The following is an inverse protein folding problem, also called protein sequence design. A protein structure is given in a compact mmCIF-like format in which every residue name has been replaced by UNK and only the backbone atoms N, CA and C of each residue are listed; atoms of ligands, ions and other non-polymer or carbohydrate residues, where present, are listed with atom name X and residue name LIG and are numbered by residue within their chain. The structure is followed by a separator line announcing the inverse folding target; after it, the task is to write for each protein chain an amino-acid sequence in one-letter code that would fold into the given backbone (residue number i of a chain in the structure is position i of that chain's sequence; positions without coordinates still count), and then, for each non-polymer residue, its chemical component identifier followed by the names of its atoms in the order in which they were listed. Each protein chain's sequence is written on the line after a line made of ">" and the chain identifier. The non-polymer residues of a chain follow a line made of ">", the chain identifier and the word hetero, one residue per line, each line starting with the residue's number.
data_IF_903518092227
#
_entry.id   IF_903518092227
#
_cell.length_a   1.000
_cell.length_b   1.000
_cell.length_c   1.000
_cell.angle_alpha   90.00
_cell.angle_beta   90.00
_cell.angle_gamma   90.00
#
_symmetry.space_group_name_H-M   'P 1'
#
loop_
_entity.id
_entity.type
_entity.pdbx_description
1 polymer ?
#
# COMPACT_ATOMS: atom_id res chain seq x y z
N UNK A 1 3.35 10.50 -23.49
CA UNK A 1 2.52 9.27 -23.32
C UNK A 1 1.69 8.79 -24.78
N UNK A 2 0.81 9.65 -25.27
CA UNK A 2 0.04 9.92 -26.38
C UNK A 2 0.88 8.89 -27.41
N UNK A 3 2.37 9.19 -28.14
CA UNK A 3 2.24 8.86 -29.27
C UNK A 3 2.39 7.39 -28.89
N UNK A 4 3.07 6.77 -28.09
CA UNK A 4 2.91 5.41 -27.18
C UNK A 4 1.79 4.45 -27.59
N UNK A 5 0.57 5.28 -26.97
CA UNK A 5 -0.44 4.19 -26.91
C UNK A 5 -1.00 4.50 -28.41
N UNK A 6 -0.91 5.25 -28.97
CA UNK A 6 -1.51 5.28 -30.78
C UNK A 6 -0.62 4.59 -31.43
N UNK A 7 0.64 4.72 -31.64
CA UNK A 7 1.72 4.48 -32.40
C UNK A 7 2.86 3.52 -31.45
N UNK A 8 2.80 1.81 -30.70
CA UNK A 8 3.61 1.62 -29.95
C UNK A 8 4.54 0.43 -30.77
N UNK A 9 4.45 0.57 -32.05
CA UNK A 9 5.39 -0.40 -33.08
C UNK A 9 6.67 0.91 -33.11
N UNK A 10 6.11 2.38 -33.57
CA UNK A 10 6.76 3.10 -33.90
C UNK A 10 8.29 3.54 -32.50
N UNK A 11 8.08 3.17 -31.54
CA UNK A 11 8.87 3.41 -29.94
C UNK A 11 9.46 2.30 -29.69
N UNK A 12 8.87 1.10 -30.55
CA UNK A 12 9.45 -0.42 -30.34
C UNK A 12 10.87 -0.13 -30.10
N UNK A 13 11.54 0.03 -30.82
CA UNK A 13 12.57 -0.11 -30.89
C UNK A 13 14.07 0.74 -30.65
N UNK A 14 13.13 1.97 -30.26
CA UNK A 14 13.55 3.17 -29.20
C UNK A 14 13.74 2.69 -27.82
N UNK A 15 12.77 1.82 -27.29
CA UNK A 15 11.96 1.41 -26.08
C UNK A 15 12.50 1.53 -24.76
N UNK A 16 14.10 0.42 -25.21
CA UNK A 16 15.42 0.27 -24.59
C UNK A 16 16.42 1.88 -23.77
N UNK A 17 16.42 2.52 -24.95
CA UNK A 17 17.25 3.63 -24.86
C UNK A 17 16.29 4.97 -23.82
N UNK A 18 15.16 4.59 -24.37
CA UNK A 18 14.17 5.82 -23.37
C UNK A 18 13.76 5.35 -21.86
N UNK A 19 13.61 4.12 -21.63
CA UNK A 19 13.72 3.08 -20.42
C UNK A 19 14.53 3.67 -19.61
N UNK A 20 15.63 3.47 -20.28
CA UNK A 20 17.33 3.92 -19.81
C UNK A 20 17.55 5.33 -19.28
N UNK A 21 16.98 6.27 -20.21
CA UNK A 21 16.98 7.83 -19.78
C UNK A 21 15.79 8.26 -18.77
N UNK A 22 14.70 8.04 -19.05
CA UNK A 22 14.02 7.72 -17.70
C UNK A 22 14.39 7.04 -16.39
N UNK A 23 14.62 6.74 -16.35
CA UNK A 23 15.54 5.95 -15.20
C UNK A 23 16.41 6.71 -14.81
N UNK A 24 17.05 7.03 -15.44
CA UNK A 24 18.66 8.07 -14.74
C UNK A 24 17.95 9.27 -14.54
N UNK A 25 16.91 9.77 -15.46
CA UNK A 25 16.26 11.24 -14.71
C UNK A 25 15.41 10.90 -13.53
N UNK A 26 14.55 9.98 -13.22
CA UNK A 26 14.40 9.89 -11.91
C UNK A 26 15.23 9.46 -11.17
N UNK A 27 16.01 8.81 -11.47
CA UNK A 27 17.44 8.84 -10.02
C UNK A 27 17.62 9.95 -9.74
N UNK A 28 18.01 10.75 -10.67
CA UNK A 28 18.52 12.29 -10.64
C UNK A 28 17.48 13.23 -10.11
N UNK A 29 16.28 12.94 -10.19
CA UNK A 29 15.17 14.21 -9.47
C UNK A 29 14.46 14.04 -8.08
N UNK A 30 15.07 12.45 -7.68
CA UNK A 30 14.95 11.72 -6.32
C UNK A 30 15.37 12.97 -4.83
N UNK A 31 16.40 13.12 -5.32
CA UNK A 31 16.60 14.19 -3.81
C UNK A 31 16.16 15.45 -3.95
N UNK A 32 16.01 16.15 -5.25
CA UNK A 32 15.01 17.28 -4.96
C UNK A 32 13.52 17.05 -5.02
N UNK A 33 12.72 16.01 -5.46
CA UNK A 33 11.79 15.40 -4.62
C UNK A 33 11.51 15.39 -3.49
N UNK A 34 12.65 14.46 -2.80
CA UNK A 34 12.58 14.44 -1.10
C UNK A 34 12.42 15.60 -0.58
N UNK A 35 13.70 16.18 -1.01
CA UNK A 35 13.39 18.12 0.07
C UNK A 35 12.40 17.97 -0.48
N UNK A 36 11.32 18.95 -1.32
CA UNK A 36 10.79 19.98 -1.70
C UNK A 36 9.56 18.92 -1.31
N UNK A 37 9.01 17.85 -1.27
CA UNK A 37 7.45 17.29 -1.37
C UNK A 37 7.88 16.55 -0.12
N UNK A 38 8.82 15.48 0.41
CA UNK A 38 8.93 15.32 2.01
C UNK A 38 9.52 16.01 3.03
N UNK A 39 9.83 16.64 2.89
CA UNK A 39 10.87 17.18 4.37
C UNK A 39 10.31 18.48 3.99
N UNK A 40 10.45 19.41 2.62
CA UNK A 40 9.24 20.98 2.64
C UNK A 40 7.90 21.06 2.15
N UNK A 41 7.64 21.33 2.38
CA UNK A 41 6.33 22.05 1.82
C UNK A 41 6.71 23.38 0.68
N UNK A 42 7.59 22.89 0.03
CA UNK A 42 7.54 23.71 -1.54
C UNK A 42 6.61 23.64 -2.47
N UNK A 43 5.41 23.31 -2.49
CA UNK A 43 4.95 22.96 -3.51
C UNK A 43 4.36 24.28 -4.37
N UNK A 44 4.86 24.20 -5.44
CA UNK A 44 4.39 25.31 -6.59
C UNK A 44 3.04 25.06 -7.38
N UNK A 45 1.83 25.49 -7.59
CA UNK A 45 0.72 25.24 -7.94
C UNK A 45 0.72 25.95 -9.30
N UNK A 46 2.05 25.55 -10.64
CA UNK A 46 1.97 26.46 -11.47
C UNK A 46 1.37 25.78 -12.70
N UNK A 47 0.52 26.21 -13.21
CA UNK A 47 -0.14 25.89 -14.70
C UNK A 47 0.03 26.05 -15.91
N UNK A 48 -0.04 25.59 -16.92
CA UNK A 48 0.35 26.24 -18.26
C UNK A 48 -0.67 27.27 -18.82
N UNK A 49 -0.80 27.68 -19.76
CA UNK A 49 -2.22 28.47 -20.43
C UNK A 49 -3.18 27.53 -20.65
N UNK A 50 -2.85 25.82 -20.84
CA UNK A 50 -4.25 25.26 -20.97
C UNK A 50 -4.84 24.30 -19.74
N UNK A 51 -3.99 25.31 -18.20
CA UNK A 51 -4.52 24.54 -16.87
C UNK A 51 -4.01 23.41 -16.88
N UNK A 52 -2.37 22.68 -17.07
CA UNK A 52 -1.96 22.11 -17.05
C UNK A 52 -0.71 22.06 -15.70
N UNK A 53 -0.34 20.92 -15.01
CA UNK A 53 0.65 21.43 -13.85
C UNK A 53 1.42 21.30 -14.40
N UNK A 54 2.63 22.14 -14.48
CA UNK A 54 3.84 22.04 -14.75
C UNK A 54 4.72 22.07 -13.47
N UNK A 55 4.52 21.24 -12.52
CA UNK A 55 5.10 20.89 -11.13
C UNK A 55 6.45 19.43 -10.87
N UNK A 56 7.34 19.57 -9.98
CA UNK A 56 8.49 18.28 -10.60
C UNK A 56 7.23 17.18 -10.01
N UNK A 57 6.52 17.07 -9.02
CA UNK A 57 5.47 15.61 -8.85
C UNK A 57 5.11 15.55 -10.20
N UNK A 58 4.28 16.25 -10.80
CA UNK A 58 3.84 16.12 -12.26
C UNK A 58 4.39 15.09 -13.09
N UNK A 59 6.05 16.10 -12.99
CA UNK A 59 6.80 14.90 -14.09
C UNK A 59 7.29 14.14 -13.86
N UNK A 60 7.18 13.63 -12.35
CA UNK A 60 7.93 12.14 -12.21
C UNK A 60 6.80 11.37 -12.25
N UNK A 61 5.44 11.46 -12.10
CA UNK A 61 4.12 11.33 -12.27
C UNK A 61 4.41 10.42 -13.67
N UNK A 62 4.33 11.49 -14.48
CA UNK A 62 4.45 11.37 -16.15
C UNK A 62 5.41 10.22 -16.74
N UNK A 63 6.61 10.62 -15.74
CA UNK A 63 7.87 9.56 -16.08
C UNK A 63 7.77 8.22 -15.33
N UNK A 64 6.81 8.35 -14.39
CA UNK A 64 6.33 7.00 -13.59
C UNK A 64 5.26 6.16 -14.38
N UNK A 65 4.67 6.77 -14.94
CA UNK A 65 3.44 6.27 -15.80
C UNK A 65 4.40 5.48 -17.04
N UNK A 66 5.33 6.79 -17.54
CA UNK A 66 6.29 6.29 -19.10
C UNK A 66 7.41 4.89 -18.93
N UNK A 67 7.76 5.03 -17.64
CA UNK A 67 8.43 3.71 -17.81
C UNK A 67 7.87 2.39 -16.96
N UNK A 68 6.70 2.70 -16.61
CA UNK A 68 5.80 1.62 -16.69
C UNK A 68 4.97 1.14 -17.87
N UNK A 69 4.95 1.97 -18.79
CA UNK A 69 4.74 1.99 -20.78
C UNK A 69 5.88 1.10 -21.22
N UNK A 70 6.94 1.38 -20.29
CA UNK A 70 8.47 0.61 -21.33
C UNK A 70 8.48 -0.52 -21.07
N UNK A 71 7.93 -1.19 -19.42
CA UNK A 71 8.42 -2.55 -18.91
C UNK A 71 7.72 -3.45 -19.89
N UNK A 72 6.31 -2.65 -20.88
CA UNK A 72 5.70 -3.77 -21.31
C UNK A 72 6.23 -4.12 -22.92
N UNK A 73 7.22 -3.24 -23.18
CA UNK A 73 8.18 -3.48 -24.68
C UNK A 73 9.28 -4.94 -24.59
N UNK A 74 8.74 -6.09 -25.65
CA UNK A 74 9.62 -6.75 -25.64
C UNK A 74 10.96 -6.77 -25.37
N UNK A 75 11.83 -5.30 -26.13
CA UNK A 75 13.24 -5.41 -25.84
C UNK A 75 13.68 -5.05 -24.30
N UNK A 76 13.11 -4.02 -24.00
CA UNK A 76 13.12 -4.12 -22.26
C UNK A 76 12.70 -5.51 -21.48
N UNK A 77 11.92 -5.88 -21.98
CA UNK A 77 11.30 -7.36 -21.09
C UNK A 77 12.61 -8.66 -21.16
N UNK A 78 13.46 -8.39 -22.69
CA UNK A 78 14.24 -9.78 -23.04
C UNK A 78 15.62 -9.47 -22.11
N UNK A 79 15.92 -7.58 -22.25
CA UNK A 79 17.12 -6.83 -21.64
C UNK A 79 17.59 -7.17 -19.83
N UNK A 80 16.03 -7.06 -19.63
CA UNK A 80 15.78 -7.02 -17.93
C UNK A 80 16.21 -8.36 -17.54
N UNK A 81 15.12 -9.42 -18.43
CA UNK A 81 15.43 -10.79 -17.95
C UNK A 81 16.99 -11.37 -18.15
N UNK A 82 17.74 -10.92 -19.04
CA UNK A 82 18.99 -11.24 -19.01
C UNK A 82 19.92 -10.91 -17.87
N UNK A 83 19.93 -9.52 -17.44
CA UNK A 83 20.68 -8.70 -16.40
C UNK A 83 20.26 -9.52 -14.92
N UNK A 84 18.67 -9.99 -15.12
CA UNK A 84 18.23 -10.76 -13.23
C UNK A 84 18.79 -11.83 -13.83
N UNK A 85 19.34 -12.52 -14.62
CA UNK A 85 19.55 -14.40 -14.81
C UNK A 85 21.58 -13.72 -13.91
N UNK A 86 21.77 -12.84 -14.20
CA UNK A 86 23.13 -13.03 -13.80
C UNK A 86 23.45 -11.64 -12.61
N UNK A 87 22.59 -11.15 -11.87
CA UNK A 87 22.30 -10.45 -10.71
C UNK A 87 22.00 -11.09 -9.40
N UNK A 88 23.13 -10.69 -8.52
CA UNK A 88 22.60 -10.83 -7.06
C UNK A 88 21.23 -10.59 -6.61
N UNK A 89 20.75 -10.62 -5.57
CA UNK A 89 19.58 -10.34 -5.23
C UNK A 89 19.60 -8.77 -4.92
N UNK A 90 20.52 -8.54 -3.87
CA UNK A 90 21.03 -6.99 -3.15
C UNK A 90 21.50 -6.15 -4.39
N UNK A 91 22.27 -6.23 -5.45
CA UNK A 91 22.27 -5.77 -6.43
C UNK A 91 21.21 -6.12 -7.79
N UNK A 92 20.09 -6.66 -7.73
CA UNK A 92 19.24 -6.69 -9.05
C UNK A 92 18.42 -5.35 -8.89
N UNK A 93 18.05 -4.92 -11.07
CA UNK A 93 17.45 -3.96 -11.03
C UNK A 93 16.25 -3.87 -10.59
N UNK A 94 15.88 -4.79 -10.23
CA UNK A 94 14.10 -5.10 -9.57
C UNK A 94 13.97 -4.44 -8.35
N UNK A 95 15.46 -4.92 -7.23
CA UNK A 95 15.69 -4.19 -6.08
C UNK A 95 16.11 -2.96 -6.03
N UNK A 96 16.67 -2.26 -7.12
CA UNK A 96 16.52 -0.73 -7.78
C UNK A 96 15.27 -0.23 -7.66
N UNK A 97 14.33 -0.75 -8.68
CA UNK A 97 13.25 -0.14 -9.05
C UNK A 97 12.46 -0.46 -7.31
N UNK A 98 12.15 -0.95 -6.80
CA UNK A 98 11.82 -1.34 -5.70
C UNK A 98 12.17 0.10 -4.76
N UNK A 99 13.49 0.57 -4.26
CA UNK A 99 14.12 1.58 -4.14
C UNK A 99 13.53 3.09 -4.37
N UNK A 100 13.63 2.90 -5.57
CA UNK A 100 13.11 4.09 -6.23
C UNK A 100 11.62 4.09 -6.12
N UNK A 101 10.79 3.12 -6.16
CA UNK A 101 9.49 3.33 -5.86
C UNK A 101 9.04 3.86 -4.62
N UNK A 102 9.94 2.78 -3.20
CA UNK A 102 9.87 3.76 -1.71
C UNK A 102 10.31 4.84 -1.94
N UNK A 103 11.13 5.36 -2.82
CA UNK A 103 11.41 7.15 -2.34
C UNK A 103 10.71 7.97 -2.95
N UNK A 104 10.08 7.28 -4.09
CA UNK A 104 8.64 8.53 -4.36
C UNK A 104 7.16 7.84 -4.05
N UNK A 105 7.20 7.01 -3.46
CA UNK A 105 6.03 6.27 -2.63
C UNK A 105 5.51 6.87 -1.08
N UNK A 106 6.89 7.58 -0.30
CA UNK A 106 6.74 8.61 1.16
C UNK A 106 5.17 9.46 0.84
N UNK A 107 5.04 9.52 1.55
CA UNK A 107 3.77 10.40 2.53
C UNK A 107 4.42 11.66 2.51
N UNK A 108 3.53 12.94 1.14
CA UNK A 108 4.37 14.45 1.16
C UNK A 108 3.84 15.00 2.64
N UNK A 109 4.23 16.00 2.86
CA UNK A 109 4.14 17.15 3.60
C UNK A 109 2.33 17.39 3.69
N UNK A 110 2.20 17.53 2.24
CA UNK A 110 0.58 18.06 1.73
C UNK A 110 -0.16 17.21 2.30
N UNK A 111 0.07 15.55 2.08
CA UNK A 111 -0.68 14.57 2.10
C UNK A 111 -0.83 14.10 4.02
N UNK A 112 0.43 13.71 4.66
CA UNK A 112 0.48 14.38 5.97
C UNK A 112 -0.38 15.02 6.74
N UNK A 113 -0.38 16.59 6.23
CA UNK A 113 -1.30 17.47 7.20
C UNK A 113 -2.76 17.51 6.21
N UNK A 114 -2.86 16.93 5.43
CA UNK A 114 -4.79 16.68 4.87
C UNK A 114 -5.04 15.31 5.50
N UNK A 115 -4.21 14.30 5.75
CA UNK A 115 -5.01 12.80 6.44
C UNK A 115 -4.92 13.18 7.98
N UNK A 116 -3.78 13.83 8.65
CA UNK A 116 -4.15 14.02 10.10
C UNK A 116 -5.13 15.12 10.75
N UNK A 117 -5.62 15.76 9.59
CA UNK A 117 -7.33 16.43 10.08
C UNK A 117 -8.65 15.90 9.41
N UNK A 118 -8.08 14.81 8.71
CA UNK A 118 -9.50 14.23 8.01
C UNK A 118 -8.99 13.01 7.39
N UNK A 119 -9.65 11.82 8.18
CA UNK A 119 -8.86 10.60 8.04
C UNK A 119 -9.68 9.81 7.05
N UNK A 120 -11.06 10.76 6.37
CA UNK A 120 -11.60 10.42 5.24
C UNK A 120 -11.09 10.21 4.07
N UNK A 121 -10.35 11.50 4.06
CA UNK A 121 -9.57 11.58 2.76
C UNK A 121 -7.99 10.85 2.93
N UNK A 122 -7.43 9.97 3.93
CA UNK A 122 -6.89 8.55 4.14
C UNK A 122 -7.64 7.65 3.34
N UNK A 123 -8.69 7.52 4.00
CA UNK A 123 -9.50 6.49 3.68
C UNK A 123 -10.00 6.06 2.34
N UNK A 124 -10.12 7.50 1.48
CA UNK A 124 -10.49 7.53 0.32
C UNK A 124 -9.27 7.20 -0.66
N UNK A 125 -7.97 7.71 -0.23
CA UNK A 125 -6.67 7.07 -1.19
C UNK A 125 -6.52 5.42 -0.67
N UNK A 126 -6.98 4.96 0.04
CA UNK A 126 -6.59 3.41 0.44
C UNK A 126 -7.57 2.74 -0.13
N UNK A 127 -8.87 3.07 -0.53
CA UNK A 127 -10.03 2.73 -1.05
C UNK A 127 -10.51 2.60 -2.54
N UNK A 128 -10.87 4.17 -3.17
CA UNK A 128 -11.12 4.30 -3.96
C UNK A 128 -10.34 3.91 -5.22
N UNK A 129 -11.03 3.17 -6.14
CA UNK A 129 -10.53 3.01 -7.27
C UNK A 129 -9.92 4.65 -8.33
N UNK A 130 -10.81 5.57 -7.77
CA UNK A 130 -10.48 6.82 -8.24
C UNK A 130 -9.49 7.46 -7.45
N UNK A 131 -8.78 7.03 -6.59
CA UNK A 131 -7.64 7.66 -6.06
C UNK A 131 -7.27 8.90 -6.92
N UNK A 132 -6.22 10.01 -6.01
CA UNK A 132 -5.61 10.69 -6.73
C UNK A 132 -4.27 10.35 -7.31
N UNK A 133 -4.53 10.53 -8.54
CA UNK A 133 -3.39 9.87 -9.10
C UNK A 133 -1.81 10.97 -8.82
N UNK A 134 -1.11 10.17 -8.15
CA UNK A 134 0.16 10.76 -7.72
C UNK A 134 1.30 9.83 -8.14
N UNK A 135 2.23 10.81 -7.52
CA UNK A 135 3.49 9.92 -7.13
C UNK A 135 3.78 8.03 -6.89
N UNK A 136 2.91 8.69 -5.79
CA UNK A 136 2.49 7.65 -4.35
C UNK A 136 2.21 6.91 -5.56
N UNK A 137 1.10 6.92 -5.77
CA UNK A 137 0.17 5.61 -6.06
C UNK A 137 0.35 5.01 -7.01
N UNK A 138 0.85 5.93 -8.47
CA UNK A 138 1.83 5.61 -9.72
C UNK A 138 2.81 4.61 -9.30
N UNK A 139 3.68 4.26 -8.25
CA UNK A 139 4.76 4.01 -7.77
C UNK A 139 3.57 2.13 -7.37
N UNK A 140 2.78 2.27 -6.59
CA UNK A 140 1.69 1.24 -6.62
C UNK A 140 1.98 0.57 -7.68
N UNK A 141 1.28 1.00 -8.71
CA UNK A 141 1.23 0.76 -10.07
C UNK A 141 1.88 -0.21 -10.92
N UNK A 142 3.48 0.66 -10.72
CA UNK A 142 4.63 -0.28 -11.12
C UNK A 142 5.10 -0.93 -10.84
N UNK A 143 4.88 -0.87 -9.44
CA UNK A 143 5.33 -2.46 -8.61
C UNK A 143 4.27 -4.06 -8.64
N UNK A 144 3.18 -3.38 -8.90
CA UNK A 144 2.00 -4.27 -9.58
C UNK A 144 2.09 -4.95 -10.74
N UNK A 145 2.81 -4.05 -11.80
CA UNK A 145 3.23 -4.40 -13.37
C UNK A 145 4.11 -5.36 -12.94
N UNK A 146 5.46 -4.91 -12.06
CA UNK A 146 5.73 -6.00 -11.80
C UNK A 146 5.75 -7.13 -11.50
N UNK A 147 5.16 -7.17 -10.47
CA UNK A 147 4.56 -8.43 -9.84
C UNK A 147 3.79 -9.15 -10.80
N UNK A 148 2.90 -8.64 -11.96
CA UNK A 148 1.88 -9.64 -12.81
C UNK A 148 3.29 -10.07 -13.40
N UNK A 149 4.51 -9.80 -13.74
CA UNK A 149 5.54 -10.40 -14.83
C UNK A 149 6.11 -10.94 -14.02
N UNK A 150 6.84 -10.51 -13.14
CA UNK A 150 7.85 -10.80 -11.68
C UNK A 150 7.32 -11.39 -10.99
N UNK A 151 6.25 -11.82 -10.17
CA UNK A 151 6.18 -12.49 -9.22
C UNK A 151 7.13 -12.47 -7.82
N UNK A 152 8.11 -13.55 -7.78
CA UNK A 152 9.06 -13.77 -6.88
C UNK A 152 9.93 -12.84 -6.97
N UNK A 153 10.81 -12.09 -8.12
CA UNK A 153 11.35 -11.55 -8.26
C UNK A 153 11.14 -9.76 -7.69
N UNK A 154 9.98 -9.70 -7.80
CA UNK A 154 9.30 -8.28 -6.93
C UNK A 154 9.31 -8.81 -5.58
N UNK A 155 8.74 -9.97 -5.08
CA UNK A 155 8.49 -10.04 -3.70
C UNK A 155 9.86 -9.64 -2.47
N UNK A 156 11.10 -10.53 -3.38
CA UNK A 156 12.26 -10.81 -3.30
C UNK A 156 12.84 -9.50 -3.30
N UNK A 157 12.68 -8.69 -4.07
CA UNK A 157 13.46 -7.47 -4.66
C UNK A 157 13.06 -6.23 -3.56
N UNK A 158 11.51 -6.26 -3.46
CA UNK A 158 11.49 -5.50 -2.03
C UNK A 158 11.30 -6.08 -0.46
N UNK A 159 11.08 -7.08 -0.19
CA UNK A 159 11.96 -7.57 1.12
C UNK A 159 13.33 -7.27 1.18
N UNK A 160 14.42 -7.57 0.17
CA UNK A 160 15.26 -7.12 0.44
C UNK A 160 15.59 -5.85 0.69
N UNK A 161 15.14 -4.73 -0.04
CA UNK A 161 15.37 -3.78 -0.51
C UNK A 161 14.74 -3.10 1.28
N UNK A 162 13.85 -3.12 1.66
CA UNK A 162 13.11 -3.54 3.49
C UNK A 162 13.92 -3.60 4.10
N UNK A 163 14.17 -4.94 4.72
CA UNK A 163 15.75 -5.60 5.28
C UNK A 163 16.65 -4.00 5.31
N UNK A 164 16.98 -3.64 3.91
CA UNK A 164 18.07 -2.92 4.21
C UNK A 164 17.45 -1.41 5.31
N UNK A 165 16.86 -1.07 4.51
CA UNK A 165 16.02 0.33 4.96
C UNK A 165 15.74 0.02 6.43
N UNK A 166 15.18 -0.87 7.00
CA UNK A 166 14.25 -1.03 8.22
C UNK A 166 16.18 -1.23 9.33
N UNK A 167 17.25 -1.75 8.61
CA UNK A 167 18.51 -1.84 9.59
C UNK A 167 19.30 -0.77 9.27
N UNK A 168 18.72 0.80 8.55
CA UNK A 168 19.42 1.77 8.49
C UNK A 168 18.36 2.62 9.41
N UNK A 169 19.15 3.86 8.99
CA UNK A 169 18.91 5.56 10.35
C UNK A 169 17.42 6.13 9.41
N UNK A 170 16.81 5.23 8.75
CA UNK A 170 16.07 6.43 7.34
C UNK A 170 14.77 6.31 8.31
N UNK A 171 13.68 7.30 8.58
CA UNK A 171 12.55 7.89 8.76
C UNK A 171 11.33 7.21 8.75
N UNK A 172 10.49 7.36 9.59
CA UNK A 172 9.20 6.80 9.57
C UNK A 172 8.36 6.52 8.22
N UNK A 173 8.53 7.74 7.29
CA UNK A 173 7.98 7.98 5.97
C UNK A 173 8.27 6.83 5.22
N UNK A 174 9.89 6.80 4.74
CA UNK A 174 10.44 5.86 4.43
C UNK A 174 10.16 4.35 4.39
N UNK A 175 9.98 3.62 5.85
CA UNK A 175 9.43 2.52 6.34
C UNK A 175 7.93 2.22 6.19
N UNK A 176 6.96 3.51 6.05
CA UNK A 176 5.57 3.01 5.98
C UNK A 176 5.93 3.55 4.40
N UNK A 177 6.28 4.02 3.54
CA UNK A 177 6.32 3.77 2.19
C UNK A 177 7.08 2.37 1.26
N UNK A 178 7.34 1.52 2.47
CA UNK A 178 7.93 0.16 1.76
C UNK A 178 6.85 -0.51 2.25
N UNK A 179 5.99 -0.67 3.29
CA UNK A 179 5.14 -1.28 3.70
C UNK A 179 3.71 -1.10 2.80
N UNK A 180 3.55 0.42 2.29
CA UNK A 180 2.30 0.86 1.50
C UNK A 180 2.65 0.37 0.01
N UNK A 181 3.73 0.07 -0.32
CA UNK A 181 4.50 -0.92 -1.51
C UNK A 181 4.02 -2.11 -1.44
N UNK A 182 3.86 -2.73 -0.53
CA UNK A 182 3.70 -4.10 0.13
C UNK A 182 2.25 -4.53 -0.25
N UNK A 183 1.87 -3.31 0.71
CA UNK A 183 0.33 -3.60 0.53
C UNK A 183 -0.46 -3.45 -0.71
N UNK A 184 0.00 -2.36 -1.84
CA UNK A 184 -0.83 -2.32 -3.27
C UNK A 184 -0.53 -4.10 -3.71
N UNK A 185 0.84 -4.58 -3.80
CA UNK A 185 1.63 -5.48 -4.33
C UNK A 185 0.47 -7.58 -3.57
N UNK A 186 0.24 -6.91 -2.24
CA UNK A 186 -0.64 -7.87 -1.49
C UNK A 186 -2.21 -7.79 -2.16
N UNK A 187 -2.54 -6.32 -3.09
CA UNK A 187 -4.04 -6.23 -2.81
C UNK A 187 -3.85 -6.67 -4.28
N UNK A 188 -3.18 -6.61 -5.33
CA UNK A 188 -3.60 -7.26 -6.57
C UNK A 188 -3.36 -8.57 -6.58
N UNK A 189 -2.18 -9.27 -6.00
CA UNK A 189 -2.19 -10.84 -5.73
C UNK A 189 -3.61 -11.44 -4.90
N UNK A 190 -4.46 -10.64 -4.01
CA UNK A 190 -5.53 -10.88 -3.69
C UNK A 190 -6.92 -10.85 -5.01
N UNK A 191 -6.80 -10.08 -5.51
CA UNK A 191 -7.08 -9.92 -6.82
C UNK A 191 -7.21 -10.45 -7.90
N UNK A 192 -6.18 -11.34 -7.91
CA UNK A 192 -5.58 -12.47 -8.96
C UNK A 192 -5.65 -14.03 -8.55
N UNK A 193 -6.07 -14.00 -7.23
CA UNK A 193 -6.07 -14.76 -6.40
C UNK A 193 -4.73 -16.04 -5.90
N UNK A 194 -3.67 -14.73 -6.40
CA UNK A 194 -2.20 -15.46 -5.76
C UNK A 194 -1.66 -15.26 -4.47
N UNK A 195 -1.26 -16.11 -4.11
CA UNK A 195 -0.84 -16.14 -2.84
C UNK A 195 0.94 -15.79 -2.95
N UNK A 196 1.49 -15.10 -1.42
CA UNK A 196 2.91 -15.20 -1.67
C UNK A 196 3.80 -16.26 -0.73
N UNK A 197 4.95 -16.28 -1.43
CA UNK A 197 5.69 -17.47 -0.56
C UNK A 197 5.94 -17.39 0.80
N UNK A 198 5.32 -18.76 1.62
CA UNK A 198 5.68 -18.85 2.70
C UNK A 198 6.74 -17.96 3.47
N UNK A 199 8.33 -18.09 2.39
CA UNK A 199 9.24 -17.11 3.21
C UNK A 199 9.87 -16.21 3.14
N UNK A 200 9.09 -15.62 1.98
CA UNK A 200 8.69 -13.51 1.93
C UNK A 200 7.62 -13.34 2.61
N UNK A 201 6.86 -13.98 3.15
CA UNK A 201 5.61 -13.64 4.27
C UNK A 201 6.34 -13.93 5.43
N UNK A 202 6.75 -14.79 5.87
CA UNK A 202 7.46 -14.78 7.39
C UNK A 202 8.49 -13.24 6.97
N UNK A 203 9.57 -13.31 6.27
CA UNK A 203 10.03 -12.16 6.13
C UNK A 203 9.66 -11.19 6.32
N UNK A 204 8.35 -10.57 6.44
CA UNK A 204 7.40 -9.19 6.40
C UNK A 204 6.97 -9.04 7.94
N UNK A 205 7.27 -10.23 8.66
CA UNK A 205 6.13 -9.87 10.12
C UNK A 205 7.09 -8.99 10.87
N UNK A 206 8.49 -9.25 11.21
CA UNK A 206 9.44 -8.58 12.02
C UNK A 206 9.06 -6.69 12.26
N UNK A 207 9.13 -6.21 10.04
CA UNK A 207 8.52 -4.87 10.08
C UNK A 207 7.33 -4.53 10.44
N UNK A 208 6.24 -5.62 10.00
CA UNK A 208 5.08 -5.18 10.46
C UNK A 208 4.97 -5.32 12.05
N UNK A 209 5.41 -5.98 12.91
CA UNK A 209 5.21 -5.92 14.50
C UNK A 209 5.76 -4.54 14.63
N UNK A 210 7.35 -4.45 14.24
CA UNK A 210 7.91 -3.39 14.45
C UNK A 210 7.08 -1.67 13.96
N UNK A 211 6.41 -1.87 12.75
CA UNK A 211 5.56 -0.72 12.26
C UNK A 211 4.26 -0.38 13.39
N UNK A 212 3.78 -1.65 13.44
CA UNK A 212 2.69 -1.60 14.56
C UNK A 212 2.76 -0.55 16.22
N UNK A 213 4.52 -0.96 16.56
CA UNK A 213 4.38 -0.46 18.05
C UNK A 213 4.86 1.00 17.63
N UNK A 214 5.16 1.86 16.30
CA UNK A 214 5.79 3.04 16.36
C UNK A 214 5.16 4.41 16.99
N UNK A 215 6.10 5.31 17.49
CA UNK A 215 4.77 6.48 18.00
C UNK A 215 4.22 6.93 16.99
N UNK A 216 4.39 6.90 15.65
CA UNK A 216 3.62 7.67 14.33
C UNK A 216 2.87 7.11 14.27
N UNK A 217 1.64 7.58 14.00
CA UNK A 217 0.38 7.01 13.30
C UNK A 217 0.16 6.66 11.92
N UNK A 218 0.66 7.12 11.14
CA UNK A 218 1.04 6.45 9.90
C UNK A 218 1.30 5.36 9.74
N UNK A 219 2.45 5.21 10.11
CA UNK A 219 3.00 3.92 10.08
C UNK A 219 2.82 2.94 11.31
N UNK A 220 2.13 3.62 12.08
CA UNK A 220 1.12 2.24 12.82
C UNK A 220 -0.60 1.57 12.13
N UNK A 221 -1.05 3.12 11.46
CA UNK A 221 -1.86 2.49 10.76
C UNK A 221 -1.69 1.49 9.44
N UNK A 222 -0.44 1.89 8.86
CA UNK A 222 0.28 0.91 8.05
C UNK A 222 0.19 -0.76 8.04
N UNK A 223 1.17 -0.42 9.41
CA UNK A 223 1.47 -1.93 10.16
C UNK A 223 0.24 -2.90 10.50
N UNK A 224 -1.19 -2.62 10.58
CA UNK A 224 -1.80 -3.19 11.06
C UNK A 224 -2.67 -3.41 9.65
N UNK A 225 -2.47 -2.43 8.59
CA UNK A 225 -3.09 -2.35 7.31
C UNK A 225 -2.66 -3.65 6.64
N UNK A 226 -1.05 -3.50 6.75
CA UNK A 226 -0.28 -4.98 5.65
C UNK A 226 -0.54 -6.35 6.50
N UNK A 227 -0.68 -6.49 8.31
CA UNK A 227 -0.85 -7.61 8.55
C UNK A 227 -2.25 -7.89 8.32
N UNK A 228 -3.19 -7.38 7.91
CA UNK A 228 -4.20 -7.94 7.33
C UNK A 228 -4.54 -8.43 6.01
N UNK A 229 -3.59 -7.66 5.19
CA UNK A 229 -3.43 -7.93 3.56
C UNK A 229 -2.92 -8.85 2.96
N UNK A 230 -1.39 -9.29 4.14
CA UNK A 230 -0.33 -10.66 4.37
C UNK A 230 -1.13 -11.72 4.91
N UNK A 231 -2.29 -11.63 6.00
CA UNK A 231 -3.18 -12.72 6.02
C UNK A 231 -3.57 -13.72 4.70
N UNK A 232 -4.59 -12.17 4.27
CA UNK A 232 -5.46 -12.74 3.13
C UNK A 232 -4.67 -13.99 1.93
N UNK A 233 -3.28 -13.45 1.85
CA UNK A 233 -2.33 -13.35 0.92
C UNK A 233 -1.40 -14.88 1.24
N UNK A 234 -1.03 -14.77 2.38
CA UNK A 234 -0.43 -16.20 3.18
C UNK A 234 -1.08 -17.43 3.51
N UNK A 235 -2.43 -17.58 2.90
CA UNK A 235 -2.89 -18.82 3.35
C UNK A 235 -2.32 -19.08 4.84
N UNK A 236 -2.55 -20.40 4.97
CA UNK A 236 -2.57 -20.77 6.18
C UNK A 236 -0.66 -20.75 6.88
N UNK A 237 -0.05 -20.38 6.11
CA UNK A 237 1.07 -20.61 6.38
C UNK A 237 1.86 -19.25 8.01
N UNK A 238 1.17 -18.79 7.75
CA UNK A 238 0.86 -17.72 9.03
C UNK A 238 -0.29 -17.55 9.67
N UNK A 239 -1.06 -18.87 9.87
CA UNK A 239 -2.61 -18.72 10.72
C UNK A 239 -2.19 -18.38 12.11
N UNK A 240 -1.04 -18.66 13.18
CA UNK A 240 -0.99 -18.16 14.27
C UNK A 240 -0.31 -17.01 14.54
N UNK A 241 0.18 -16.77 13.38
CA UNK A 241 0.37 -14.95 13.39
C UNK A 241 -0.31 -14.41 13.22
N UNK A 242 -1.20 -14.22 11.79
CA UNK A 242 -2.46 -13.86 12.00
C UNK A 242 -3.61 -13.86 12.95
N UNK A 243 -3.53 -14.73 13.97
CA UNK A 243 -4.25 -14.54 14.93
C UNK A 243 -3.92 -13.42 15.97
N UNK A 244 -2.55 -13.76 15.84
CA UNK A 244 -1.96 -12.60 17.04
C UNK A 244 -2.04 -10.91 16.49
N UNK A 245 -2.51 -10.90 15.20
CA UNK A 245 -2.46 -9.33 14.39
C UNK A 245 -3.84 -9.16 14.95
N UNK A 246 -4.62 -10.33 14.61
CA UNK A 246 -6.57 -10.00 14.58
C UNK A 246 -6.54 -9.31 16.40
N UNK A 247 -5.90 -10.14 16.77
CA UNK A 247 -6.26 -9.75 18.29
C UNK A 247 -5.73 -8.22 18.90
N UNK A 248 -4.19 -8.05 18.68
CA UNK A 248 -3.57 -6.84 18.16
C UNK A 248 -4.40 -6.06 17.99
N UNK A 249 -5.13 -6.31 16.29
CA UNK A 249 -5.92 -5.00 16.02
C UNK A 249 -7.43 -4.51 16.97
N UNK A 250 -8.07 -5.73 16.89
CA UNK A 250 -9.21 -5.90 17.89
C UNK A 250 -8.49 -4.56 19.40
N UNK A 251 -7.36 -4.63 19.99
CA UNK A 251 -7.11 -4.35 21.19
C UNK A 251 -7.05 -2.98 21.00
N UNK A 252 -6.33 -2.60 19.45
CA UNK A 252 -5.93 -0.89 19.24
C UNK A 252 -7.34 -0.12 19.05
N UNK A 253 -8.21 -0.91 18.52
CA UNK A 253 -9.30 -0.11 18.43
C UNK A 253 -10.00 0.91 19.25
N UNK A 254 -10.06 0.50 20.35
CA UNK A 254 -10.55 1.29 21.56
C UNK A 254 -9.42 1.61 22.58
N UNK A 255 -8.12 1.43 21.99
CA UNK A 255 -6.32 2.12 22.86
C UNK A 255 -5.90 2.96 22.32
N UNK A 256 -5.81 3.08 21.11
CA UNK A 256 -5.42 3.86 20.69
C UNK A 256 -6.18 5.15 19.83
N UNK A 257 -4.89 6.63 20.61
CA UNK A 257 -5.41 7.63 20.38
C UNK A 257 -5.88 8.04 18.84
N UNK A 258 -5.32 7.55 17.68
CA UNK A 258 -5.67 8.04 16.36
C UNK A 258 -6.49 7.36 15.63
N UNK A 259 -7.74 7.97 15.14
CA UNK A 259 -8.69 7.35 14.47
C UNK A 259 -7.88 7.06 13.33
N UNK A 260 -7.36 7.18 12.40
CA UNK A 260 -6.57 6.79 11.43
C UNK A 260 -6.00 5.25 11.26
N UNK A 261 -5.45 5.09 12.84
CA UNK A 261 -4.81 3.88 13.64
C UNK A 261 -6.18 2.75 13.63
N UNK A 262 -7.25 3.51 14.33
CA UNK A 262 -8.62 2.86 14.59
C UNK A 262 -9.20 2.27 13.30
N UNK A 263 -9.34 3.30 12.57
CA UNK A 263 -10.01 2.95 11.18
C UNK A 263 -8.95 1.50 10.62
N UNK A 264 -8.07 1.44 10.48
CA UNK A 264 -6.78 1.18 10.03
C UNK A 264 -7.19 -0.43 10.46
N UNK A 265 -7.31 -0.45 11.84
CA UNK A 265 -7.36 -2.06 12.26
C UNK A 265 -8.98 -2.18 11.92
N UNK A 266 -9.78 -1.63 11.91
CA UNK A 266 -11.34 -2.36 11.48
C UNK A 266 -11.30 -2.51 9.70
N UNK A 267 -10.95 -1.66 9.41
CA UNK A 267 -10.18 -2.01 7.81
C UNK A 267 -9.73 -3.69 7.66
N UNK A 268 -8.37 -3.87 8.81
CA UNK A 268 -7.69 -5.10 8.61
C UNK A 268 -8.44 -6.33 9.37
N UNK A 269 -9.51 -5.92 10.61
CA UNK A 269 -10.60 -6.96 10.63
C UNK A 269 -11.30 -7.45 9.69
N UNK A 270 -12.08 -7.18 8.66
CA UNK A 270 -12.59 -7.21 7.43
C UNK A 270 -11.59 -8.34 6.38
N UNK A 271 -10.32 -8.04 6.49
CA UNK A 271 -9.46 -8.77 5.99
C UNK A 271 -9.55 -10.23 6.46
N UNK A 272 -9.31 -10.22 8.28
CA UNK A 272 -9.13 -11.17 8.55
C UNK A 272 -9.73 -12.39 8.86
N UNK A 273 -11.45 -11.26 8.85
CA UNK A 273 -12.82 -11.98 8.60
C UNK A 273 -12.81 -13.11 7.36
N UNK A 274 -12.43 -12.17 6.44
CA UNK A 274 -12.39 -13.04 5.25
C UNK A 274 -11.08 -14.39 4.54
N UNK A 275 -10.18 -14.09 5.74
CA UNK A 275 -9.33 -14.80 5.45
C UNK A 275 -9.15 -16.21 6.67
N UNK A 276 -9.58 -16.31 7.82
CA UNK A 276 -9.11 -17.00 8.49
C UNK A 276 -10.50 -18.10 8.63
N UNK A 277 -9.94 -19.16 9.10
CA UNK A 277 -10.83 -20.32 9.62
C UNK A 277 -11.80 -19.83 10.24
N UNK A 278 -13.24 -19.88 10.53
CA UNK A 278 -14.50 -19.61 11.50
C UNK A 278 -14.03 -20.12 12.60
N UNK A 279 -13.40 -21.46 13.09
CA UNK A 279 -13.02 -21.58 14.24
C UNK A 279 -12.46 -20.85 15.07
N UNK A 280 -11.20 -19.78 14.28
CA UNK A 280 -10.64 -18.74 14.94
C UNK A 280 -11.12 -17.73 15.05
N UNK A 281 -12.52 -16.87 14.37
CA UNK A 281 -13.04 -16.35 14.13
C UNK A 281 -14.18 -15.40 15.32
N UNK A 282 -14.79 -17.18 15.00
CA UNK A 282 -16.13 -17.34 16.04
C UNK A 282 -15.80 -16.86 17.30
N UNK A 283 -15.05 -17.12 18.06
CA UNK A 283 -14.79 -16.52 19.82
C UNK A 283 -14.72 -15.33 19.74
N UNK A 284 -14.41 -14.73 18.74
CA UNK A 284 -13.95 -13.11 18.62
C UNK A 284 -15.18 -12.58 17.97
N UNK A 285 -16.07 -13.01 17.45
CA UNK A 285 -17.80 -12.58 17.32
C UNK A 285 -17.92 -11.39 17.91
N UNK A 286 -18.35 -11.52 18.79
CA UNK A 286 -18.97 -10.57 19.89
C UNK A 286 -17.82 -9.52 20.11
N UNK A 287 -16.66 -9.65 20.77
CA UNK A 287 -15.80 -8.58 20.58
C UNK A 287 -15.86 -7.89 19.36
N UNK A 288 -15.48 -8.31 18.42
CA UNK A 288 -15.78 -7.45 17.26
C UNK A 288 -16.22 -6.46 16.91
N UNK A 289 -17.62 -6.86 16.90
CA UNK A 289 -19.44 -6.22 16.77
C UNK A 289 -19.04 -5.31 17.18
N UNK A 290 -18.92 -5.68 18.96
CA UNK A 290 -19.15 -4.66 20.19
C UNK A 290 -17.69 -3.32 20.15
N UNK A 291 -16.56 -4.22 19.40
CA UNK A 291 -15.76 -2.80 19.48
C UNK A 291 -16.21 -1.71 18.00
N UNK A 292 -16.31 -2.50 16.99
CA UNK A 292 -16.97 -1.84 15.50
C UNK A 292 -18.07 -0.78 15.87
N UNK A 293 -19.59 -1.58 16.75
CA UNK A 293 -20.39 -1.05 17.35
C UNK A 293 -20.43 0.49 18.34
N UNK A 294 -19.51 0.32 19.17
CA UNK A 294 -18.48 1.39 19.87
C UNK A 294 -17.92 2.26 19.21
N UNK A 295 -17.01 1.83 18.58
CA UNK A 295 -16.25 2.62 17.52
C UNK A 295 -17.25 3.99 17.00
N UNK A 296 -18.79 3.23 16.19
CA UNK A 296 -19.54 3.92 15.35
C UNK A 296 -20.42 5.14 16.54
N UNK A 297 -20.73 4.70 17.34
CA UNK A 297 -21.28 5.32 18.62
C UNK A 297 -20.71 6.60 18.94
N UNK A 298 -19.51 6.15 19.44
CA UNK A 298 -18.48 7.20 19.21
C UNK A 298 -18.61 8.49 18.53
N UNK A 299 -18.67 8.49 17.02
CA UNK A 299 -18.05 9.43 16.00
C UNK A 299 -19.86 10.12 15.91
N UNK A 300 -19.60 11.25 15.30
CA UNK A 300 -20.66 12.42 15.12
C UNK A 300 -21.33 11.61 13.45
N UNK A 301 -22.34 11.40 13.84
CA UNK A 301 -23.57 11.10 12.80
C UNK A 301 -23.68 12.16 11.46
N UNK A 302 -23.52 13.58 11.68
CA UNK A 302 -23.60 14.49 10.63
C UNK A 302 -22.20 14.12 9.67
N UNK A 303 -21.00 14.15 10.38
CA UNK A 303 -19.54 13.66 9.74
C UNK A 303 -19.30 12.40 9.36
N UNK A 304 -19.75 11.21 9.57
CA UNK A 304 -20.09 9.75 9.04
C UNK A 304 -20.99 10.04 7.84
N UNK A 305 -22.16 11.07 7.25
CA UNK A 305 -22.90 11.26 6.70
C UNK A 305 -22.30 11.28 4.93
N UNK A 306 -21.38 12.35 5.59
CA UNK A 306 -20.09 13.05 4.17
C UNK A 306 -19.16 11.89 4.18
N UNK A 307 -18.91 10.97 4.73
CA UNK A 307 -17.69 10.16 4.63
C UNK A 307 -18.25 8.03 3.93
N UNK A 308 -18.68 8.46 3.27
CA UNK A 308 -18.52 7.02 2.39
C UNK A 308 -18.05 6.01 2.41
N UNK A 309 -16.23 5.99 2.44
CA UNK A 309 -15.38 5.34 2.52
C UNK A 309 -15.47 4.37 3.91
N UNK A 310 -15.35 5.29 5.13
CA UNK A 310 -15.72 5.19 6.07
C UNK A 310 -17.20 4.24 6.17
N UNK A 311 -18.01 4.80 6.33
CA UNK A 311 -19.56 4.00 6.01
C UNK A 311 -19.14 2.76 5.61
N UNK A 312 -18.45 2.43 4.26
CA UNK A 312 -18.56 1.16 3.59
C UNK A 312 -17.90 0.07 4.74
N UNK A 313 -16.49 1.05 5.22
CA UNK A 313 -15.45 0.00 5.36
C UNK A 313 -16.09 -0.72 6.80
N UNK A 314 -17.56 0.31 7.63
CA UNK A 314 -17.94 -0.17 8.46
C UNK A 314 -18.81 -1.44 8.24
N UNK A 315 -19.27 -0.73 7.51
CA UNK A 315 -21.12 -1.89 7.35
C UNK A 315 -20.34 -3.17 6.76
N UNK A 316 -19.47 -3.41 5.77
CA UNK A 316 -19.17 -4.60 5.44
C UNK A 316 -17.66 -5.39 6.55
N UNK A 317 -17.40 -4.69 7.35
CA UNK A 317 -16.61 -5.27 7.96
C UNK A 317 -17.90 -5.83 9.37
N UNK A 318 -19.00 -5.02 9.61
CA UNK A 318 -19.83 -5.76 10.50
C UNK A 318 -20.42 -6.48 10.14
N UNK A 319 -20.88 -6.67 8.78
CA UNK A 319 -21.97 -7.58 7.82
C UNK A 319 -20.66 -9.39 7.92
N UNK A 320 -19.33 -8.82 7.48
CA UNK A 320 -18.49 -10.28 7.47
C UNK A 320 -18.75 -10.85 8.91
N UNK A 321 -18.67 -9.68 10.21
CA UNK A 321 -18.88 -10.31 11.29
C UNK A 321 -19.93 -11.08 11.94
N UNK A 322 -21.12 -10.48 11.64
CA UNK A 322 -22.41 -11.43 11.82
C UNK A 322 -22.25 -12.02 10.91
N UNK A 323 -22.05 -12.65 9.85
CA UNK A 323 -21.82 -13.80 9.03
C UNK A 323 -20.95 -15.28 9.45
N UNK A 324 -20.27 -14.68 10.64
CA UNK A 324 -19.29 -15.77 11.26
C UNK A 324 -20.75 -16.99 11.98
N UNK A 325 -21.55 -16.30 12.70
CA UNK A 325 -22.81 -16.91 13.49
C UNK A 325 -23.74 -16.37 13.50
N UNK A 326 -24.88 -16.73 12.40
CA UNK A 326 -25.92 -15.57 12.44
C UNK A 326 -27.23 -15.75 14.04
N UNK A 327 -26.47 -16.68 14.66
CA UNK A 327 -27.25 -17.04 15.78
C UNK A 327 -27.13 -15.89 17.09
N UNK A 328 -26.29 -15.02 16.58
CA UNK A 328 -25.66 -13.64 17.64
C UNK A 328 -26.94 -12.82 17.95
N UNK A 329 -27.82 -12.91 16.33
CA UNK A 329 -29.30 -12.24 16.20
C UNK A 329 -30.10 -12.50 17.67
N UNK A 330 -29.99 -13.93 18.08
CA UNK A 330 -31.51 -14.53 18.83
C UNK A 330 -30.37 -13.67 20.31
N UNK A 331 -29.21 -13.76 20.79
CA UNK A 331 -29.04 -13.36 21.85
C UNK A 331 -28.70 -11.51 22.23
N UNK A 332 -28.94 -10.19 20.91
CA UNK A 332 -29.10 -9.21 21.45
C UNK A 332 -30.26 -9.20 21.01
N UNK A 333 -31.17 -9.49 20.77
CA UNK A 333 -32.79 -9.45 20.97
C UNK A 333 -33.35 -9.74 22.30
N UNK A 334 -33.05 -10.06 23.16
CA UNK A 334 -33.53 -10.42 24.77
C UNK A 334 -31.93 -10.00 25.81
#
# INVERSE_FOLDING_TARGET
>A
MRIRSVFPALLSPQSLVLFQATWQELSLLEPAYSLMYIHEDRQSRLEDADGLPYTLDFLILEELDFMQACLRAPPVRAQLEQELQNQTPENSWVTQVMKLAVAYAQITTEEEGLWDVDVNVFLSEETSVTANYTPRTACGDLVIKLGEWLTEPTVNGLLTYTRALYSGSEGWKAKEAALYVLNQLLGDFQDVDKQIGPEAASGYVDFIRYAMQQPDAFLRARGYLVAGSLTRTSGDALQQLSTSFLEASLQAIPSDESDLVQVSCIRALQYYLQALPHAVTQPLQSPIILAISNYLAAQDMSELNDSEDLMITLVETLRDAIHIDTRIWTCLLY
#
